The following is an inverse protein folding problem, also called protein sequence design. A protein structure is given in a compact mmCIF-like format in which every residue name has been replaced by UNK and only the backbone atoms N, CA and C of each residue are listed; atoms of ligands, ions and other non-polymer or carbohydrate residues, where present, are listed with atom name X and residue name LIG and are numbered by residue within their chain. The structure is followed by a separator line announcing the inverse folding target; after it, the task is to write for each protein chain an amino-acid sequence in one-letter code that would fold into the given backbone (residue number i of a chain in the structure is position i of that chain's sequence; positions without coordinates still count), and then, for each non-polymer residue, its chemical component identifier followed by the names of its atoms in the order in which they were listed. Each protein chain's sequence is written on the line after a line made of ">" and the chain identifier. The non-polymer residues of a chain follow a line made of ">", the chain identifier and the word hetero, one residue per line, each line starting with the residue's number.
data_IF_050617946514
#
_entry.id   IF_050617946514
#
_cell.length_a   1.000
_cell.length_b   1.000
_cell.length_c   1.000
_cell.angle_alpha   90.00
_cell.angle_beta   90.00
_cell.angle_gamma   90.00
#
_symmetry.space_group_name_H-M   'P 1'
#
loop_
_entity.id
_entity.type
_entity.pdbx_description
1 polymer ?
#
# COMPACT_ATOMS: atom_id res chain seq x y z
N UNK A 1 -9.24 0.64 -18.92
CA UNK A 1 -9.97 0.51 -17.65
C UNK A 1 -9.62 0.66 -16.81
N UNK A 2 -8.58 0.39 -16.09
CA UNK A 2 -8.12 0.66 -14.74
C UNK A 2 -8.56 2.71 -14.05
N UNK A 3 -8.08 3.30 -15.55
CA UNK A 3 -8.55 4.61 -15.17
C UNK A 3 -9.54 5.01 -15.30
N UNK A 4 -10.51 4.52 -16.50
CA UNK A 4 -11.70 5.28 -16.33
C UNK A 4 -12.71 4.50 -15.02
N UNK A 5 -12.16 3.80 -14.64
CA UNK A 5 -13.09 3.14 -13.32
C UNK A 5 -12.91 4.26 -12.02
N UNK A 6 -11.09 4.46 -11.76
CA UNK A 6 -10.91 5.65 -11.01
C UNK A 6 -11.54 7.09 -11.34
N UNK A 7 -11.60 7.38 -12.67
CA UNK A 7 -12.42 8.80 -12.91
C UNK A 7 -13.86 8.59 -13.04
N UNK A 8 -14.15 7.51 -12.94
CA UNK A 8 -15.82 7.46 -12.53
C UNK A 8 -16.30 7.81 -10.64
N UNK A 9 -15.09 6.88 -10.25
CA UNK A 9 -15.16 6.87 -8.63
C UNK A 9 -15.13 8.39 -8.15
N UNK A 10 -14.14 8.90 -8.93
CA UNK A 10 -13.55 10.27 -8.51
C UNK A 10 -14.27 11.15 -8.53
N UNK A 11 -15.03 11.76 -9.72
CA UNK A 11 -16.22 11.88 -10.05
C UNK A 11 -16.85 13.11 -8.77
N UNK A 12 -17.54 11.97 -7.50
CA UNK A 12 -18.19 12.60 -6.76
C UNK A 12 -17.18 13.51 -5.53
N UNK A 13 -16.37 13.57 -5.98
CA UNK A 13 -15.20 13.95 -4.81
C UNK A 13 -14.92 15.66 -5.32
N UNK A 14 -15.17 16.75 -4.22
CA UNK A 14 -14.56 17.96 -4.86
C UNK A 14 -12.87 18.16 -4.67
N UNK A 15 -12.20 17.95 -5.45
CA UNK A 15 -10.74 17.54 -5.80
C UNK A 15 -10.13 18.29 -6.56
N UNK A 16 -8.80 18.69 -6.62
CA UNK A 16 -8.37 19.63 -7.89
C UNK A 16 -7.02 18.54 -8.11
N UNK A 17 -6.89 18.08 -9.64
CA UNK A 17 -5.37 17.32 -9.77
C UNK A 17 -4.38 18.35 -10.02
N UNK A 18 -3.64 18.38 -8.89
CA UNK A 18 -2.42 19.23 -8.92
C UNK A 18 -0.78 18.17 -9.09
N UNK A 19 0.10 19.23 -9.97
CA UNK A 19 1.34 17.85 -10.16
C UNK A 19 2.17 18.85 -8.67
N UNK A 20 2.85 17.76 -8.15
CA UNK A 20 3.48 18.02 -7.01
C UNK A 20 5.32 17.36 -7.64
N UNK A 21 5.83 18.30 -7.90
CA UNK A 21 7.14 17.75 -8.15
C UNK A 21 8.09 16.99 -6.77
N UNK A 22 9.03 15.79 -7.82
CA UNK A 22 8.94 14.87 -6.37
C UNK A 22 9.42 15.28 -5.06
N UNK A 23 10.18 16.16 -4.60
CA UNK A 23 10.73 16.77 -3.45
C UNK A 23 9.61 16.69 -2.53
N UNK A 24 8.07 17.31 -3.19
CA UNK A 24 7.31 17.84 -2.38
C UNK A 24 6.00 16.35 -1.86
N UNK A 25 6.87 15.12 -2.47
CA UNK A 25 5.94 13.60 -2.22
C UNK A 25 6.65 13.11 -0.89
N UNK A 26 8.01 13.55 -0.11
CA UNK A 26 8.54 12.93 0.92
C UNK A 26 7.98 11.89 1.98
N UNK A 27 6.35 12.77 2.41
CA UNK A 27 5.54 12.18 3.63
C UNK A 27 4.84 10.86 2.57
N UNK A 28 4.44 11.18 1.73
CA UNK A 28 3.86 10.19 0.88
C UNK A 28 4.68 8.65 0.69
N UNK A 29 6.37 9.04 0.04
CA UNK A 29 7.18 8.25 0.01
C UNK A 29 7.46 7.33 1.07
N UNK A 30 8.16 8.34 2.56
CA UNK A 30 8.06 7.87 3.49
C UNK A 30 7.11 7.03 4.13
N UNK A 31 5.97 7.23 4.00
CA UNK A 31 4.34 6.39 4.49
C UNK A 31 4.23 4.78 3.79
N UNK A 32 4.39 5.38 2.51
CA UNK A 32 4.26 4.21 1.37
C UNK A 32 5.12 2.60 2.14
N UNK A 33 6.50 2.84 2.04
CA UNK A 33 7.80 2.16 2.35
C UNK A 33 7.45 2.05 3.81
N UNK A 34 6.81 2.36 4.85
CA UNK A 34 6.99 1.67 5.96
C UNK A 34 5.55 0.82 6.17
N UNK A 35 4.56 1.28 4.99
CA UNK A 35 3.10 0.22 4.60
C UNK A 35 3.96 -1.73 4.24
N UNK A 36 4.50 -1.14 3.25
CA UNK A 36 5.43 -1.89 2.47
C UNK A 36 6.11 -3.12 3.38
N UNK A 37 6.82 -2.47 4.18
CA UNK A 37 7.87 -2.76 5.59
C UNK A 37 7.08 -3.70 6.22
N UNK A 38 5.89 -3.11 6.48
CA UNK A 38 5.27 -3.96 7.73
C UNK A 38 4.21 -5.03 7.01
N UNK A 39 3.69 -4.62 5.73
CA UNK A 39 3.60 -6.11 5.22
C UNK A 39 4.24 -7.25 5.26
N UNK A 40 5.40 -6.85 4.76
CA UNK A 40 6.73 -8.06 4.39
C UNK A 40 6.87 -8.59 5.64
N UNK A 41 6.73 -8.14 6.66
CA UNK A 41 7.21 -8.43 8.37
C UNK A 41 5.67 -9.35 8.75
N UNK A 42 5.11 -9.26 8.15
CA UNK A 42 3.55 -9.67 8.65
C UNK A 42 3.36 -10.68 7.70
N UNK A 43 3.85 -10.89 6.59
CA UNK A 43 3.73 -12.22 5.36
C UNK A 43 4.59 -12.98 6.14
N UNK A 44 5.91 -12.87 6.98
CA UNK A 44 6.80 -13.24 6.88
C UNK A 44 6.52 -14.25 8.31
N UNK A 45 5.99 -13.29 9.46
CA UNK A 45 5.63 -13.63 10.54
C UNK A 45 4.26 -15.11 10.42
N UNK A 46 3.32 -15.06 8.95
CA UNK A 46 2.10 -15.67 9.01
C UNK A 46 2.67 -16.72 8.54
N UNK A 47 3.96 -16.75 7.66
CA UNK A 47 4.94 -17.89 7.15
C UNK A 47 5.60 -18.71 7.98
N UNK A 48 6.19 -17.82 9.82
CA UNK A 48 6.48 -18.90 10.28
C UNK A 48 5.64 -19.31 11.15
N UNK A 49 4.43 -19.02 11.05
CA UNK A 49 3.68 -19.35 12.07
C UNK A 49 2.61 -20.64 11.12
N UNK A 50 2.75 -20.76 10.02
CA UNK A 50 2.82 -21.89 9.41
C UNK A 50 3.51 -23.14 9.39
N UNK A 51 4.95 -22.63 9.16
CA UNK A 51 5.76 -23.91 9.24
C UNK A 51 5.92 -24.30 10.67
N UNK A 52 5.16 -23.47 11.70
CA UNK A 52 5.66 -24.31 13.19
C UNK A 52 3.97 -25.41 13.21
N UNK A 53 3.15 -24.79 12.52
CA UNK A 53 1.86 -25.44 12.59
C UNK A 53 2.29 -26.99 12.27
N UNK A 54 2.90 -27.01 11.24
CA UNK A 54 3.30 -28.00 10.51
C UNK A 54 4.25 -28.90 10.76
N UNK A 55 4.74 -28.57 11.82
CA UNK A 55 6.10 -29.07 12.67
C UNK A 55 5.82 -29.46 13.71
N UNK A 56 4.38 -29.07 14.22
CA UNK A 56 3.59 -29.52 15.12
C UNK A 56 2.50 -30.74 15.24
N UNK A 57 3.24 -31.69 14.77
CA UNK A 57 2.82 -33.15 15.14
C UNK A 57 2.08 -33.64 16.10
#
# INVERSE_FOLDING_TARGET
>A
MRQQRWLEFLKDYDFKLNYHPGKANGVADALSRKSLHMSSLMAKELKLIEEFRDLSL
#
